data_IF_091326926609
#
_entry.id   IF_091326926609
#
_cell.length_a   1.000
_cell.length_b   1.000
_cell.length_c   1.000
_cell.angle_alpha   90.00
_cell.angle_beta   90.00
_cell.angle_gamma   90.00
#
_symmetry.space_group_name_H-M   'P 1'
#
loop_
_entity.id
_entity.type
_entity.pdbx_description
1 polymer ?
#
# COMPACT_ATOMS: atom_id res chain seq x y z
N UNK A 1 37.86 11.41 13.61
CA UNK A 1 37.02 12.76 13.44
C UNK A 1 36.44 12.84 12.55
N UNK A 2 35.24 12.55 13.05
CA UNK A 2 33.71 12.99 11.61
C UNK A 2 32.62 12.31 13.19
N UNK A 3 32.09 13.51 13.85
CA UNK A 3 31.13 13.27 14.63
C UNK A 3 29.62 12.62 13.94
N UNK A 4 29.32 12.08 13.66
CA UNK A 4 28.02 11.31 13.30
C UNK A 4 26.85 12.42 13.56
N UNK A 5 26.58 13.40 13.07
CA UNK A 5 25.36 13.72 13.16
C UNK A 5 24.19 13.33 13.45
N UNK A 6 23.51 13.15 14.35
CA UNK A 6 22.33 12.11 14.68
C UNK A 6 21.19 13.56 14.47
N UNK A 7 21.17 13.78 12.89
CA UNK A 7 20.48 14.33 12.18
C UNK A 7 18.52 13.90 12.29
N UNK A 8 18.17 14.63 13.37
CA UNK A 8 16.67 14.48 13.27
C UNK A 8 16.16 15.32 11.74
N UNK A 9 16.65 15.10 11.02
CA UNK A 9 16.50 15.64 9.76
C UNK A 9 16.40 14.81 8.78
N UNK A 10 14.73 14.16 8.45
CA UNK A 10 14.37 13.34 7.31
C UNK A 10 14.67 13.29 6.17
N UNK A 11 15.94 13.69 5.95
CA UNK A 11 16.27 13.67 4.42
C UNK A 11 16.31 12.71 3.74
N UNK A 12 15.08 12.17 2.54
CA UNK A 12 15.68 10.99 1.45
C UNK A 12 16.86 11.18 0.94
N UNK A 13 18.17 10.72 0.98
CA UNK A 13 19.09 11.10 1.02
C UNK A 13 20.06 9.35 0.81
N UNK A 14 21.27 9.06 0.01
CA UNK A 14 21.79 8.21 0.05
C UNK A 14 22.77 8.20 1.97
N UNK A 15 23.02 6.66 2.04
CA UNK A 15 23.23 6.85 3.89
C UNK A 15 22.53 7.41 5.14
N UNK A 16 21.28 7.72 4.79
CA UNK A 16 20.25 7.97 5.62
C UNK A 16 19.93 6.89 6.35
N UNK A 17 20.15 7.06 7.92
CA UNK A 17 19.77 5.86 8.43
C UNK A 17 18.51 6.18 10.04
N UNK A 18 17.85 5.17 9.79
CA UNK A 18 16.83 4.82 10.40
C UNK A 18 17.03 3.92 11.58
N UNK A 19 16.43 4.60 13.11
CA UNK A 19 16.21 3.60 14.20
C UNK A 19 15.23 2.53 13.84
N UNK A 20 13.97 2.53 13.14
CA UNK A 20 13.11 1.85 13.42
C UNK A 20 12.04 2.22 11.96
N UNK A 21 11.34 0.86 11.39
CA UNK A 21 10.91 0.72 10.20
C UNK A 21 9.71 2.05 9.94
N UNK A 22 8.91 2.37 11.18
CA UNK A 22 8.05 2.94 11.19
C UNK A 22 8.59 4.68 10.83
N UNK A 23 9.67 4.98 11.33
CA UNK A 23 10.15 5.93 10.41
C UNK A 23 11.02 5.98 9.45
N UNK A 24 11.47 4.93 8.93
CA UNK A 24 11.78 4.98 7.44
C UNK A 24 10.07 5.15 6.24
N UNK A 25 9.34 4.25 7.00
CA UNK A 25 7.74 4.25 6.15
C UNK A 25 7.34 5.29 6.31
N UNK A 26 7.52 6.66 7.37
CA UNK A 26 6.89 8.12 7.38
C UNK A 26 7.81 8.58 6.35
N UNK A 27 8.97 8.50 6.14
CA UNK A 27 10.01 9.12 5.31
C UNK A 27 9.78 8.80 4.14
N UNK A 28 9.66 7.82 3.67
CA UNK A 28 8.93 7.20 2.28
C UNK A 28 7.68 8.19 2.51
N UNK A 29 6.77 7.95 3.13
CA UNK A 29 5.19 8.53 2.78
C UNK A 29 5.46 9.93 2.75
N UNK A 30 6.00 10.77 2.93
CA UNK A 30 6.50 12.26 2.49
C UNK A 30 7.69 12.39 1.61
N UNK A 31 7.95 11.20 0.87
CA UNK A 31 8.66 11.27 -0.19
C UNK A 31 7.93 11.30 -1.12
N UNK A 32 6.93 9.99 -1.18
CA UNK A 32 5.49 9.92 -2.35
C UNK A 32 4.94 11.56 -2.63
N UNK A 33 4.57 11.61 -1.70
CA UNK A 33 3.55 13.22 -1.58
C UNK A 33 4.52 14.61 -2.24
N UNK A 34 5.93 14.89 -1.59
CA UNK A 34 6.69 15.87 -2.50
C UNK A 34 6.72 15.52 -4.11
N UNK A 35 7.23 14.19 -4.19
CA UNK A 35 7.50 14.25 -5.25
C UNK A 35 6.27 13.54 -6.05
N UNK A 36 4.88 13.43 -6.07
CA UNK A 36 3.81 12.94 -6.51
C UNK A 36 4.27 11.45 -7.57
N UNK A 37 5.25 10.75 -6.69
CA UNK A 37 5.45 8.86 -6.94
C UNK A 37 4.63 7.86 -5.96
N UNK A 38 4.11 6.97 -6.20
CA UNK A 38 4.26 5.77 -5.40
C UNK A 38 5.31 5.11 -5.55
N UNK A 39 5.76 4.53 -4.47
CA UNK A 39 6.72 3.38 -3.94
C UNK A 39 5.99 2.32 -3.69
N UNK A 40 6.75 1.38 -4.32
CA UNK A 40 6.02 -0.40 -4.58
C UNK A 40 7.23 -1.29 -4.13
N UNK A 41 6.81 -2.02 -3.21
CA UNK A 41 8.37 -3.12 -2.72
C UNK A 41 8.38 -4.37 -3.53
N UNK A 42 9.69 -3.96 -4.64
CA UNK A 42 9.97 -4.90 -5.67
C UNK A 42 10.65 -6.13 -4.83
N UNK A 43 11.12 -6.34 -3.82
CA UNK A 43 12.00 -7.55 -3.18
C UNK A 43 12.04 -7.03 -1.48
N UNK A 44 12.07 -7.85 -0.83
CA UNK A 44 12.16 -7.85 0.47
C UNK A 44 12.75 -9.06 1.32
N UNK A 45 13.44 -8.72 2.21
CA UNK A 45 14.24 -9.68 3.20
C UNK A 45 13.72 -9.44 4.54
N UNK A 46 12.76 -10.25 5.07
CA UNK A 46 12.83 -10.29 6.54
C UNK A 46 13.72 -10.63 7.41
N UNK A 47 14.24 -10.10 8.82
CA UNK A 47 15.30 -10.46 9.44
C UNK A 47 15.18 -11.74 9.52
N UNK A 48 14.22 -12.10 10.21
CA UNK A 48 14.08 -14.12 10.37
C UNK A 48 14.66 -14.33 9.31
N UNK A 49 14.64 -14.47 8.08
CA UNK A 49 15.09 -14.63 6.96
C UNK A 49 16.79 -14.23 6.26
N UNK A 50 16.79 -13.23 7.19
CA UNK A 50 18.54 -12.52 7.08
C UNK A 50 19.14 -13.84 8.22
N UNK A 51 18.83 -13.92 8.83
CA UNK A 51 19.36 -14.60 10.32
C UNK A 51 19.98 -16.46 10.01
N UNK A 52 18.30 -16.79 9.05
CA UNK A 52 18.31 -18.04 8.37
C UNK A 52 19.91 -18.20 7.91
N UNK A 53 20.30 -16.98 6.95
CA UNK A 53 21.40 -17.42 6.32
C UNK A 53 22.82 -17.06 6.96
N UNK A 54 22.69 -16.02 7.70
CA UNK A 54 23.75 -15.35 8.85
C UNK A 54 23.66 -15.56 9.95
N UNK A 55 23.70 -17.21 10.73
CA UNK A 55 23.08 -16.70 12.50
C UNK A 55 23.65 -15.76 13.19
N UNK A 56 25.13 -15.23 12.91
CA UNK A 56 25.87 -14.28 13.83
C UNK A 56 26.10 -13.14 13.87
N UNK A 57 24.58 -12.75 13.15
CA UNK A 57 24.18 -11.33 12.64
C UNK A 57 23.03 -10.90 13.75
N UNK A 58 23.53 -9.62 14.77
CA UNK A 58 22.06 -9.45 15.53
C UNK A 58 21.60 -8.66 14.54
N UNK A 59 20.22 -7.92 14.84
CA UNK A 59 19.58 -7.09 14.16
C UNK A 59 18.38 -6.70 15.14
N UNK A 60 18.24 -5.04 14.85
CA UNK A 60 17.26 -4.88 15.89
C UNK A 60 15.60 -5.28 15.37
N UNK A 61 15.18 -5.86 16.32
CA UNK A 61 13.42 -6.28 15.91
C UNK A 61 12.60 -5.29 15.49
N UNK A 62 13.23 -3.83 15.71
CA UNK A 62 12.21 -2.73 15.24
C UNK A 62 12.37 -2.69 13.60
N UNK A 63 13.51 -2.84 12.88
CA UNK A 63 13.73 -2.83 11.76
C UNK A 63 12.49 -3.75 10.74
N UNK A 64 11.93 -4.78 11.47
CA UNK A 64 11.25 -5.83 10.54
C UNK A 64 12.04 -6.68 9.48
N UNK A 65 12.87 -5.46 8.43
CA UNK A 65 13.44 -6.22 7.34
C UNK A 65 14.88 -6.04 7.29
N UNK A 66 15.59 -6.98 6.86
CA UNK A 66 17.28 -6.67 6.95
C UNK A 66 17.51 -5.79 5.31
N UNK A 67 16.68 -6.12 4.46
CA UNK A 67 17.00 -5.73 2.88
C UNK A 67 15.40 -5.21 2.47
N UNK A 68 15.51 -4.10 1.81
CA UNK A 68 14.26 -3.85 1.02
C UNK A 68 14.91 -3.30 -0.17
N UNK A 69 13.73 -3.10 -1.11
CA UNK A 69 13.93 -2.92 -3.01
C UNK A 69 12.84 -2.28 -3.24
N UNK A 70 12.57 -0.71 -3.25
CA UNK A 70 11.73 -0.04 -3.59
C UNK A 70 11.42 0.77 -4.82
N UNK A 71 10.42 0.40 -5.67
CA UNK A 71 10.51 0.79 -7.05
C UNK A 71 9.11 1.48 -7.17
N UNK A 72 9.32 2.39 -8.44
CA UNK A 72 8.17 3.13 -8.55
C UNK A 72 7.38 2.06 -9.04
N UNK A 73 5.81 2.05 -8.41
CA UNK A 73 4.48 1.61 -9.49
C UNK A 73 4.71 1.03 -10.70
N UNK A 74 5.17 2.24 -11.60
CA UNK A 74 4.96 1.81 -12.70
C UNK A 74 6.48 0.77 -13.33
N UNK A 75 7.64 0.59 -12.52
CA UNK A 75 8.45 0.04 -12.75
C UNK A 75 8.29 -1.56 -12.26
N UNK A 76 8.07 -1.96 -10.99
CA UNK A 76 7.41 -3.16 -10.46
C UNK A 76 7.99 -4.09 -10.96
N UNK A 77 7.70 -5.55 -10.51
CA UNK A 77 8.23 -6.36 -11.15
C UNK A 77 7.34 -6.77 -12.29
N UNK A 78 7.72 -7.07 -13.15
CA UNK A 78 7.39 -7.96 -14.53
C UNK A 78 6.97 -9.14 -14.63
N UNK A 79 5.59 -9.63 -14.28
CA UNK A 79 5.21 -10.63 -14.47
C UNK A 79 4.84 -12.05 -15.71
N UNK A 80 5.80 -12.47 -15.92
CA UNK A 80 5.64 -13.91 -17.20
C UNK A 80 3.95 -14.24 -17.23
N UNK A 81 2.86 -13.50 -18.02
CA UNK A 81 1.73 -14.61 -17.88
C UNK A 81 2.14 -15.73 -18.77
N UNK A 82 2.08 -16.62 -18.54
CA UNK A 82 1.51 -18.41 -19.08
C UNK A 82 0.29 -18.29 -19.68
N UNK A 83 -0.48 -17.20 -19.71
CA UNK A 83 -1.90 -17.22 -20.57
C UNK A 83 -1.74 -16.97 -22.27
N UNK A 84 -2.75 -17.59 -22.76
CA UNK A 84 -3.15 -16.95 -24.21
C UNK A 84 -3.09 -15.99 -24.47
N UNK A 85 -2.99 -15.25 -23.98
CA UNK A 85 -3.37 -13.23 -24.11
C UNK A 85 -4.38 -12.87 -25.34
N UNK A 86 -5.31 -13.72 -24.78
CA UNK A 86 -6.83 -13.12 -25.43
C UNK A 86 -7.90 -12.15 -24.55
N UNK A 87 -6.83 -11.95 -23.93
CA UNK A 87 -7.87 -10.83 -23.12
C UNK A 87 -7.18 -9.29 -23.30
N UNK A 88 -7.08 -8.74 -24.37
CA UNK A 88 -6.47 -6.98 -25.07
C UNK A 88 -6.15 -6.13 -23.85
N UNK A 89 -7.45 -6.11 -22.73
CA UNK A 89 -7.47 -5.06 -22.29
C UNK A 89 -6.69 -5.32 -20.74
N UNK A 90 -5.42 -5.44 -20.72
CA UNK A 90 -5.02 -5.86 -19.54
C UNK A 90 -4.59 -4.39 -18.31
N UNK A 91 -5.73 -3.73 -17.91
CA UNK A 91 -5.06 -3.15 -16.62
C UNK A 91 -3.91 -3.12 -15.99
N UNK A 92 -2.56 -3.14 -16.62
CA UNK A 92 -0.83 -2.61 -15.61
C UNK A 92 -0.76 -1.18 -15.29
N UNK A 93 -0.10 -0.85 -14.38
CA UNK A 93 0.76 0.51 -14.25
C UNK A 93 1.84 0.50 -14.37
N UNK A 94 2.42 -1.11 -14.90
CA UNK A 94 3.83 -1.26 -15.93
C UNK A 94 4.58 -0.53 -16.84
N UNK A 95 5.40 0.42 -16.74
CA UNK A 95 5.89 1.29 -17.76
C UNK A 95 7.28 0.69 -18.22
N UNK A 96 7.89 0.12 -17.30
CA UNK A 96 8.79 -0.01 -17.30
C UNK A 96 10.01 0.97 -16.60
N UNK A 97 9.60 1.95 -15.23
CA UNK A 97 10.50 3.12 -15.05
C UNK A 97 11.52 2.27 -14.22
N UNK A 98 12.71 2.81 -14.36
CA UNK A 98 13.98 2.80 -14.02
C UNK A 98 14.66 3.19 -12.32
N UNK A 99 13.42 3.31 -12.23
CA UNK A 99 13.17 4.03 -10.67
C UNK A 99 13.59 3.20 -9.56
N UNK A 100 14.37 3.00 -8.49
CA UNK A 100 14.32 2.05 -7.54
C UNK A 100 15.72 3.13 -6.32
N UNK A 101 15.01 2.31 -5.07
CA UNK A 101 16.25 2.45 -4.21
C UNK A 101 16.54 1.27 -3.18
N UNK A 102 17.54 1.21 -2.74
CA UNK A 102 17.88 -0.20 -2.14
C UNK A 102 18.05 -0.21 -0.61
N UNK A 103 17.43 -0.37 0.14
CA UNK A 103 17.69 -0.41 1.95
C UNK A 103 18.41 -1.36 2.56
N UNK A 104 19.03 -1.06 3.00
CA UNK A 104 20.05 -2.45 4.05
C UNK A 104 19.86 -1.95 5.25
N UNK A 105 19.43 -3.32 6.00
CA UNK A 105 19.90 -3.09 7.55
C UNK A 105 22.04 -2.74 7.43
N UNK A 106 22.05 -1.87 8.20
CA UNK A 106 23.67 -1.64 8.60
C UNK A 106 24.25 -3.02 9.31
N UNK A 107 26.02 -2.96 8.70
CA UNK A 107 26.44 -4.28 9.63
C UNK A 107 26.36 -4.48 10.74
N UNK A 108 26.08 -3.04 11.80
CA UNK A 108 25.93 -3.59 13.06
C UNK A 108 24.64 -4.00 13.71
N UNK A 109 23.28 -3.72 12.61
CA UNK A 109 22.28 -4.38 12.86
C UNK A 109 21.17 -3.52 12.91
N UNK A 110 21.58 -2.29 13.79
CA UNK A 110 21.05 -1.58 14.67
C UNK A 110 19.79 -0.83 13.69
N UNK A 111 20.11 -0.07 12.86
CA UNK A 111 19.64 0.70 11.67
C UNK A 111 19.49 0.40 10.39
N UNK A 112 18.04 0.80 9.58
CA UNK A 112 18.11 0.79 8.02
C UNK A 112 18.93 1.81 7.47
N UNK A 113 19.46 1.39 6.48
CA UNK A 113 20.20 2.62 5.85
C UNK A 113 19.84 2.47 3.92
N UNK A 114 19.59 3.95 3.99
CA UNK A 114 19.66 3.83 2.20
C UNK A 114 21.28 3.96 1.55
N UNK A 115 20.91 2.54 0.70
CA UNK A 115 22.36 2.27 0.25
C UNK A 115 22.35 2.88 -1.57
N UNK A 116 21.63 2.65 -2.23
CA UNK A 116 21.54 3.45 -3.51
C UNK A 116 20.00 3.93 -4.12
N UNK A 117 20.05 4.71 -4.33
CA UNK A 117 18.84 5.72 -5.18
C UNK A 117 19.51 5.94 -6.53
N UNK A 118 18.52 5.45 -7.37
CA UNK A 118 18.48 5.57 -8.89
C UNK A 118 16.91 6.97 -8.87
N UNK A 119 17.62 8.22 -9.28
CA UNK A 119 16.12 8.85 -9.26
C UNK A 119 15.95 9.48 -10.69
N UNK A 120 16.12 8.14 -11.45
CA UNK A 120 15.09 8.67 -13.29
C UNK A 120 14.12 7.72 -12.96
N UNK A 121 12.65 8.65 -13.87
CA UNK A 121 11.44 8.66 -14.24
C UNK A 121 11.78 8.32 -15.81
N UNK A 122 10.71 7.24 -16.06
CA UNK A 122 10.58 7.51 -17.54
C UNK A 122 8.75 7.66 -17.75
N UNK A 123 8.55 8.62 -16.61
CA UNK A 123 7.17 8.95 -16.96
C UNK A 123 6.98 10.57 -16.52
N UNK A 124 6.15 11.14 -16.60
CA UNK A 124 5.58 12.12 -16.00
C UNK A 124 5.53 11.53 -14.21
N UNK A 125 5.81 12.71 -13.28
CA UNK A 125 5.07 12.73 -11.94
C UNK A 125 4.30 14.09 -11.77
N UNK A 126 2.96 14.23 -11.88
CA UNK A 126 1.98 14.71 -12.10
C UNK A 126 0.96 14.30 -11.19
N UNK A 127 0.77 15.46 -10.25
CA UNK A 127 -0.31 15.78 -9.05
C UNK A 127 -1.68 14.80 -9.61
N UNK A 128 -2.29 15.35 -10.34
CA UNK A 128 -3.36 14.56 -11.20
C UNK A 128 -3.19 12.96 -11.02
N UNK A 129 -2.34 12.45 -11.71
CA UNK A 129 -2.23 11.26 -11.97
C UNK A 129 -1.85 10.41 -11.07
N UNK A 130 -1.00 11.07 -10.06
CA UNK A 130 -0.78 10.49 -8.21
C UNK A 130 -2.15 10.36 -7.85
N UNK A 131 -2.61 11.37 -7.68
CA UNK A 131 -4.41 11.28 -6.85
C UNK A 131 -5.30 10.54 -7.03
N UNK A 132 -5.16 9.91 -8.61
CA UNK A 132 -5.80 9.10 -9.16
C UNK A 132 -5.50 8.07 -8.93
N UNK A 133 -4.32 7.14 -8.28
CA UNK A 133 -3.71 5.97 -7.78
C UNK A 133 -4.63 5.65 -7.10
N UNK A 134 -5.16 3.87 -7.41
CA UNK A 134 -5.74 3.13 -6.20
C UNK A 134 -5.62 3.23 -5.03
N UNK A 135 -4.20 3.41 -4.61
CA UNK A 135 -4.00 3.01 -3.65
C UNK A 135 -3.79 4.37 -2.93
N UNK A 136 -3.64 5.62 -3.65
CA UNK A 136 -3.96 6.57 -2.67
C UNK A 136 -5.10 7.36 -2.40
N UNK A 137 -6.09 6.84 -3.70
CA UNK A 137 -7.50 7.46 -3.04
C UNK A 137 -8.44 6.19 -1.99
N UNK A 138 -7.84 5.21 -1.77
CA UNK A 138 -8.29 4.34 -0.71
C UNK A 138 -8.78 5.13 0.43
N UNK A 139 -9.86 5.03 1.40
CA UNK A 139 -10.47 5.66 2.40
C UNK A 139 -9.97 5.15 3.22
N UNK A 140 -9.48 5.71 4.37
CA UNK A 140 -9.30 5.16 5.89
C UNK A 140 -10.10 4.19 6.08
N UNK A 141 -10.06 3.60 7.28
CA UNK A 141 -10.64 2.58 8.08
C UNK A 141 -11.73 3.48 8.60
N UNK A 142 -11.69 4.27 8.93
CA UNK A 142 -13.17 5.18 9.65
C UNK A 142 -14.03 5.85 8.32
N UNK A 143 -13.52 6.62 7.75
CA UNK A 143 -13.90 6.91 6.73
C UNK A 143 -14.73 6.33 5.83
N UNK A 144 -14.37 4.62 5.92
CA UNK A 144 -14.79 3.85 4.38
C UNK A 144 -16.06 3.18 5.52
N UNK A 145 -16.33 3.26 6.97
CA UNK A 145 -17.22 2.64 8.08
C UNK A 145 -18.38 3.64 7.78
N UNK A 146 -17.81 5.34 7.55
CA UNK A 146 -18.77 5.98 7.19
C UNK A 146 -19.36 5.79 6.13
N UNK A 147 -19.22 5.80 4.89
CA UNK A 147 -19.37 5.32 4.15
C UNK A 147 -20.82 4.03 3.63
N UNK A 148 -19.91 3.08 4.09
CA UNK A 148 -20.75 1.66 4.23
C UNK A 148 -21.90 2.44 4.89
N UNK A 149 -22.07 3.04 6.09
CA UNK A 149 -23.16 3.12 6.45
C UNK A 149 -24.59 4.73 5.88
N UNK A 150 -23.71 4.97 5.22
CA UNK A 150 -24.31 6.27 3.98
C UNK A 150 -25.10 5.31 2.76
N UNK A 151 -24.31 4.19 2.26
CA UNK A 151 -24.56 2.96 1.01
C UNK A 151 -25.57 1.97 1.50
N UNK A 152 -25.79 2.18 2.75
CA UNK A 152 -26.60 1.43 3.78
C UNK A 152 -27.99 1.83 3.81
N UNK A 153 -27.75 3.18 4.38
CA UNK A 153 -29.22 3.87 4.20
C UNK A 153 -29.55 4.21 2.80
N UNK A 154 -29.16 3.84 1.91
CA UNK A 154 -29.16 4.14 0.14
C UNK A 154 -29.46 5.43 0.24
N UNK A 155 -28.65 6.05 0.68
CA UNK A 155 -28.07 7.36 0.26
C UNK A 155 -27.32 7.45 -1.29
N UNK A 156 -27.73 8.60 -2.17
CA UNK A 156 -27.01 8.44 -3.47
C UNK A 156 -25.89 8.41 -3.55
N UNK A 157 -25.02 8.20 -4.97
CA UNK A 157 -23.45 7.62 -4.32
C UNK A 157 -22.81 9.16 -4.57
N UNK A 158 -23.44 9.95 -5.46
CA UNK A 158 -23.12 11.09 -5.64
C UNK A 158 -22.83 12.22 -4.46
N UNK A 159 -24.26 12.19 -3.72
CA UNK A 159 -23.61 12.80 -2.43
C UNK A 159 -22.73 12.09 -1.29
N UNK A 160 -22.70 10.95 -1.65
CA UNK A 160 -21.93 10.03 -0.35
C UNK A 160 -20.49 10.73 -0.91
N UNK A 161 -19.89 10.96 -2.73
CA UNK A 161 -19.07 11.63 -3.03
C UNK A 161 -18.17 12.46 -2.98
N UNK A 162 -19.28 13.88 -2.98
CA UNK A 162 -18.99 14.66 -2.47
C UNK A 162 -18.87 15.33 -1.04
N UNK A 163 -19.47 14.40 -0.11
CA UNK A 163 -19.43 15.08 1.31
C UNK A 163 -17.86 13.71 2.05
N UNK A 164 -16.97 13.10 1.06
CA UNK A 164 -16.15 12.09 1.63
C UNK A 164 -14.83 12.91 0.96
N UNK A 165 -15.14 14.00 -0.49
CA UNK A 165 -13.95 14.19 -0.94
C UNK A 165 -13.78 15.73 -0.24
N UNK A 166 -15.29 16.51 0.47
CA UNK A 166 -14.89 17.72 1.16
C UNK A 166 -14.30 17.03 2.75
N UNK A 167 -14.45 16.58 3.06
CA UNK A 167 -14.21 16.00 4.72
C UNK A 167 -12.59 15.33 4.31
N UNK A 168 -12.33 14.69 3.04
CA UNK A 168 -10.92 13.84 3.04
C UNK A 168 -9.61 14.65 2.59
N UNK A 169 -10.18 15.22 1.76
CA UNK A 169 -9.52 15.97 -0.11
C UNK A 169 -9.18 14.89 -0.57
N UNK A 170 -9.12 13.66 -0.10
CA UNK A 170 -8.91 12.91 -1.40
C UNK A 170 -9.72 12.81 -2.50
N UNK A 171 -9.53 12.23 -3.70
CA UNK A 171 -10.16 11.81 -4.68
C UNK A 171 -10.82 10.38 -4.51
N UNK A 172 -12.22 10.12 -4.71
CA UNK A 172 -13.21 9.26 -4.72
C UNK A 172 -13.92 9.05 -5.81
N UNK A 173 -13.89 8.33 -6.37
CA UNK A 173 -14.24 7.56 -7.85
C UNK A 173 -15.90 7.22 -7.51
N UNK A 174 -17.12 7.06 -8.49
CA UNK A 174 -18.02 6.42 -8.34
C UNK A 174 -18.37 4.76 -8.29
N UNK A 175 -17.23 4.24 -8.62
CA UNK A 175 -16.69 2.75 -8.95
C UNK A 175 -16.00 2.53 -7.20
N UNK A 176 -15.33 3.03 -6.91
CA UNK A 176 -15.06 2.92 -5.71
C UNK A 176 -16.18 2.80 -4.58
N UNK A 177 -17.09 3.75 -4.83
CA UNK A 177 -18.38 4.02 -3.83
C UNK A 177 -19.33 2.33 -4.33
N UNK A 178 -19.13 1.73 -5.68
CA UNK A 178 -19.55 0.77 -6.28
C UNK A 178 -19.64 -0.43 -5.28
N UNK A 179 -18.34 -0.35 -5.90
CA UNK A 179 -17.00 -1.68 -4.87
C UNK A 179 -17.61 -1.71 -3.75
N UNK A 180 -17.22 -0.88 -2.53
CA UNK A 180 -17.68 -0.65 -1.46
C UNK A 180 -19.05 -1.37 -0.89
N UNK A 181 -20.21 -0.59 -1.58
CA UNK A 181 -21.43 -0.87 -1.75
C UNK A 181 -21.56 -2.86 -2.29
N UNK A 182 -20.55 -3.06 -2.77
CA UNK A 182 -20.75 -4.82 -3.37
C UNK A 182 -19.84 -5.53 -2.43
N UNK A 183 -18.99 -5.16 -1.89
CA UNK A 183 -18.46 -5.46 -0.49
C UNK A 183 -19.06 -5.90 0.57
N UNK A 184 -19.86 -4.03 0.84
CA UNK A 184 -20.97 -4.59 2.26
C UNK A 184 -22.02 -6.00 1.54
N UNK A 185 -22.71 -5.81 0.57
CA UNK A 185 -23.82 -6.46 0.45
C UNK A 185 -23.50 -8.26 0.40
N UNK A 186 -21.90 -8.35 -0.05
CA UNK A 186 -21.59 -9.41 0.52
C UNK A 186 -21.33 -10.26 1.80
N UNK A 187 -20.72 -9.33 2.58
CA UNK A 187 -20.60 -9.45 3.76
C UNK A 187 -21.91 -10.34 4.83
N UNK A 188 -23.03 -8.98 4.16
CA UNK A 188 -24.56 -9.08 4.89
C UNK A 188 -24.81 -10.65 4.39
N UNK A 189 -24.93 -10.99 3.00
CA UNK A 189 -25.11 -12.13 2.35
C UNK A 189 -24.92 -13.21 3.05
N UNK A 190 -23.65 -13.51 3.88
CA UNK A 190 -23.11 -14.48 4.50
C UNK A 190 -23.47 -14.29 6.13
N UNK A 191 -23.75 -13.34 6.74
CA UNK A 191 -24.55 -13.16 8.05
C UNK A 191 -26.06 -13.89 7.68
N UNK A 192 -26.56 -13.65 6.78
CA UNK A 192 -28.28 -13.92 6.44
C UNK A 192 -28.58 -15.66 6.21
N UNK A 193 -27.16 -16.24 6.06
CA UNK A 193 -27.56 -17.55 5.43
C UNK A 193 -27.89 -18.42 6.89
N UNK A 194 -27.68 -17.87 7.95
CA UNK A 194 -27.77 -18.92 9.38
C UNK A 194 -29.11 -19.13 9.47
N UNK A 195 -30.49 -17.95 9.10
CA UNK A 195 -31.66 -18.71 9.65
C UNK A 195 -32.43 -19.08 8.65
N UNK A 196 -31.81 -19.48 7.43
CA UNK A 196 -32.86 -20.20 6.43
C UNK A 196 -32.53 -22.30 6.97
N UNK A 197 -31.97 -22.58 7.76
CA UNK A 197 -31.87 -23.40 8.23
C UNK A 197 -32.83 -24.37 9.80
N UNK A 198 -32.81 -22.94 10.25
CA UNK A 198 -34.01 -23.23 11.15
C UNK A 198 -35.30 -23.50 10.68
N UNK A 199 -35.67 -22.69 9.57
CA UNK A 199 -36.88 -23.05 9.08
C UNK A 199 -37.58 -24.43 8.45
N UNK A 200 -36.54 -24.66 8.10
CA UNK A 200 -36.61 -26.33 7.33
C UNK A 200 -37.38 -27.33 8.64
N UNK A 201 -36.47 -27.48 9.94
CA UNK A 201 -36.72 -28.36 10.82
C UNK A 201 -38.56 -27.98 11.85
N UNK A 202 -39.16 -27.25 11.14
CA UNK A 202 -40.33 -26.99 11.81
C UNK A 202 -41.44 -27.50 10.93
N UNK A 203 -41.56 -27.98 9.88
CA UNK A 203 -42.55 -28.26 8.95
C UNK A 203 -42.59 -30.28 8.84
N UNK A 204 -42.05 -30.82 9.36
CA UNK A 204 -42.86 -32.30 9.65
C UNK A 204 -42.93 -32.33 11.07
N UNK A 205 -44.57 -31.99 11.39
CA UNK A 205 -45.44 -33.06 12.23
C UNK A 205 -47.11 -32.56 11.84
N UNK A 206 -47.68 -33.27 11.01
CA UNK A 206 -48.88 -33.36 10.60
C UNK A 206 -49.05 -34.89 10.31
#
# INVERSE_FOLDING_TARGET
MAARKLGTTFEFHINAAFTSYESFQECVERYENANFCKLYTRRSRTIESALKRTPKRHFNEALKFAELELCCIHGGKKFISHSTGLRPNQSTFQKGCPFMIRVKATDDGDYLMISSISGNHNHALNKESYDHLPSVRKLDADDRKMAEQMLAMKVDKKVVQNHLIQKTQKQVLLYDLHNIAAAYNKSKGDCDSLPKEMKKKGNILK
#
